data_IF_192112886578
#
_entry.id   IF_192112886578
#
_cell.length_a   1.000
_cell.length_b   1.000
_cell.length_c   1.000
_cell.angle_alpha   90.00
_cell.angle_beta   90.00
_cell.angle_gamma   90.00
#
_symmetry.space_group_name_H-M   'P 1'
#
loop_
_entity.id
_entity.type
_entity.pdbx_description
1 polymer ?
#
# COMPACT_ATOMS: atom_id res chain seq x y z
N UNK A 1 20.68 1.10 6.72
CA UNK A 1 20.90 0.15 6.77
C UNK A 1 20.33 -0.66 5.23
N UNK A 2 21.12 -0.76 4.39
CA UNK A 2 20.85 -1.58 3.06
C UNK A 2 19.92 -2.84 3.32
N UNK A 3 18.68 -2.75 3.27
CA UNK A 3 17.90 -4.31 3.12
C UNK A 3 17.55 -4.34 1.89
N UNK A 4 17.93 -5.63 1.43
CA UNK A 4 17.98 -6.11 0.01
C UNK A 4 16.66 -5.52 -0.55
N UNK A 5 16.72 -5.16 -1.72
CA UNK A 5 15.01 -5.19 -1.93
C UNK A 5 13.76 -6.28 -2.01
N UNK A 6 14.89 -7.41 -2.37
CA UNK A 6 14.19 -8.50 -2.40
C UNK A 6 13.19 -8.99 -0.58
N UNK A 7 14.14 -8.83 0.17
CA UNK A 7 13.67 -8.74 1.73
C UNK A 7 12.31 -8.08 2.16
N UNK A 8 12.85 -6.42 1.60
CA UNK A 8 11.24 -5.83 1.43
C UNK A 8 10.17 -5.74 0.79
N UNK A 9 10.38 -6.65 -0.44
CA UNK A 9 9.63 -7.25 -0.98
C UNK A 9 9.05 -8.68 -0.23
N UNK A 10 9.06 -9.43 -0.23
CA UNK A 10 8.65 -10.45 0.59
C UNK A 10 7.59 -9.92 1.97
N UNK A 11 8.33 -9.05 2.69
CA UNK A 11 7.72 -8.01 4.08
C UNK A 11 6.39 -7.67 3.40
N UNK A 12 6.62 -6.65 2.58
CA UNK A 12 5.18 -5.77 1.98
C UNK A 12 4.34 -7.30 1.52
N UNK A 13 4.58 -8.39 0.80
CA UNK A 13 4.04 -9.73 0.43
C UNK A 13 2.82 -10.12 1.66
N UNK A 14 4.16 -10.21 2.58
CA UNK A 14 3.54 -11.50 3.64
C UNK A 14 2.60 -9.95 4.78
N UNK A 15 2.82 -9.12 4.11
CA UNK A 15 2.13 -7.54 5.15
C UNK A 15 0.57 -7.62 4.41
N UNK A 16 0.58 -7.71 3.32
CA UNK A 16 -0.46 -7.08 2.35
C UNK A 16 -1.98 -8.00 2.04
N UNK A 17 -2.55 -8.13 2.99
CA UNK A 17 -3.54 -8.63 2.87
C UNK A 17 -4.18 -8.18 1.47
N UNK A 18 -4.91 -8.78 1.46
CA UNK A 18 -5.60 -9.41 -0.56
C UNK A 18 -6.51 -7.93 -0.86
N UNK A 19 -6.68 -6.86 -0.26
CA UNK A 19 -7.45 -5.94 -0.98
C UNK A 19 -6.25 -4.36 -1.20
N UNK A 20 -5.70 -4.04 -0.05
CA UNK A 20 -5.67 -2.79 0.14
C UNK A 20 -4.13 -2.65 1.02
N UNK A 21 -2.51 -2.17 0.30
CA UNK A 21 -1.44 -1.66 0.95
C UNK A 21 -1.72 -0.10 1.14
N UNK A 22 -1.78 -0.31 2.63
CA UNK A 22 -1.62 1.27 3.27
C UNK A 22 -0.44 1.51 3.76
N UNK A 23 0.11 2.50 2.77
CA UNK A 23 1.29 2.84 3.33
C UNK A 23 1.17 3.48 4.71
N UNK A 24 0.46 3.95 5.84
CA UNK A 24 0.13 3.80 7.29
C UNK A 24 0.64 2.62 7.68
N UNK A 25 -0.43 1.58 7.36
CA UNK A 25 0.14 0.24 8.12
C UNK A 25 1.19 -0.34 8.02
N UNK A 26 1.74 -0.35 6.65
CA UNK A 26 3.11 -0.86 6.52
C UNK A 26 4.17 -0.07 7.20
N UNK A 27 4.34 1.47 7.61
CA UNK A 27 5.11 1.92 8.33
C UNK A 27 4.82 1.66 9.84
N UNK A 28 3.94 1.07 10.31
CA UNK A 28 3.54 0.95 11.83
C UNK A 28 4.22 -0.38 12.07
N UNK A 29 3.95 -1.95 10.86
CA UNK A 29 4.27 -2.60 10.87
C UNK A 29 5.67 -2.97 11.07
N UNK A 30 6.50 -2.25 10.10
CA UNK A 30 8.04 -1.42 9.94
C UNK A 30 8.30 -1.54 11.10
N UNK A 31 7.98 -0.53 11.22
CA UNK A 31 8.53 0.55 12.90
C UNK A 31 8.76 -0.74 13.77
N UNK A 32 7.43 -1.28 14.16
CA UNK A 32 7.46 -2.60 15.22
C UNK A 32 8.49 -4.06 14.48
N UNK A 33 8.72 -4.19 13.42
CA UNK A 33 9.79 -5.39 13.21
C UNK A 33 11.13 -4.50 13.42
N UNK A 34 11.78 -3.34 12.86
CA UNK A 34 12.81 -2.73 12.57
C UNK A 34 13.15 -2.04 13.78
N UNK A 35 12.09 -1.72 14.94
CA UNK A 35 12.51 -0.74 15.49
C UNK A 35 12.84 0.73 15.40
N UNK A 36 12.49 1.46 13.82
CA UNK A 36 13.37 2.75 13.33
C UNK A 36 11.99 2.96 12.65
N UNK A 37 11.67 3.99 13.09
CA UNK A 37 10.40 5.07 12.50
C UNK A 37 10.91 5.08 11.02
N UNK A 38 10.19 5.11 10.19
CA UNK A 38 10.39 5.67 8.51
C UNK A 38 8.59 6.67 8.30
N UNK A 39 9.36 7.89 7.55
CA UNK A 39 7.95 8.51 6.88
C UNK A 39 7.23 7.46 6.16
N UNK A 40 6.21 7.62 6.47
CA UNK A 40 5.45 7.74 5.10
C UNK A 40 5.49 8.03 3.62
N UNK A 41 6.39 8.92 3.49
CA UNK A 41 7.17 9.34 1.91
C UNK A 41 7.77 8.39 1.52
N UNK A 42 8.88 8.03 2.13
CA UNK A 42 10.49 7.25 2.34
C UNK A 42 9.78 5.87 1.90
N UNK A 43 8.61 5.52 2.68
CA UNK A 43 7.82 3.48 2.22
C UNK A 43 7.17 3.90 1.21
N UNK A 44 6.37 4.92 0.38
CA UNK A 44 5.94 5.32 -0.86
C UNK A 44 6.92 5.27 -1.85
N UNK A 45 8.14 5.43 -1.34
CA UNK A 45 9.58 5.68 -2.39
C UNK A 45 9.75 4.57 -2.51
N UNK A 46 10.10 3.66 -1.35
CA UNK A 46 10.92 2.27 -1.52
C UNK A 46 9.98 1.12 -1.78
N UNK A 47 8.69 1.27 -1.62
CA UNK A 47 7.36 0.63 -2.40
C UNK A 47 7.88 0.44 -4.51
N UNK A 48 8.25 2.02 -4.41
CA UNK A 48 8.20 2.14 -5.93
C UNK A 48 9.76 1.43 -6.64
N UNK A 49 10.49 1.67 -5.77
CA UNK A 49 11.87 1.40 -5.70
C UNK A 49 11.52 -0.52 -6.45
N UNK A 50 10.63 -1.40 -5.76
CA UNK A 50 10.65 -2.51 -5.26
C UNK A 50 8.95 -2.78 -6.65
N UNK A 51 9.17 -1.80 -7.73
CA UNK A 51 7.95 -1.87 -8.25
C UNK A 51 6.82 -2.23 -8.01
N UNK A 52 6.17 -1.99 -6.55
CA UNK A 52 4.73 -1.92 -6.26
C UNK A 52 4.66 -0.53 -5.65
N UNK A 53 3.72 -0.04 -6.94
CA UNK A 53 2.97 1.31 -7.28
C UNK A 53 1.95 1.19 -6.07
N UNK A 54 1.64 1.80 -4.91
CA UNK A 54 0.76 1.88 -4.24
C UNK A 54 -0.44 2.13 -4.35
N UNK A 55 -1.47 1.52 -4.21
CA UNK A 55 -2.96 0.89 -4.61
C UNK A 55 -3.44 0.81 -5.72
N UNK A 56 -3.44 -0.95 -5.38
CA UNK A 56 -4.38 -0.57 -7.20
C UNK A 56 -5.32 -0.02 -7.38
N UNK A 57 -5.76 0.48 -8.43
CA UNK A 57 -6.61 1.51 -8.90
C UNK A 57 -7.79 0.50 -8.65
N UNK A 58 -8.74 1.17 -7.61
CA UNK A 58 -9.86 0.75 -8.00
C UNK A 58 -10.50 0.74 -9.18
N UNK A 59 -10.98 -0.02 -9.67
CA UNK A 59 -12.29 -0.19 -10.87
C UNK A 59 -13.27 0.66 -10.33
N UNK A 60 -13.34 1.98 -10.41
CA UNK A 60 -14.38 2.73 -10.17
C UNK A 60 -16.16 1.61 -10.63
N UNK A 61 -16.92 1.17 -9.80
CA UNK A 61 -17.88 0.64 -10.31
C UNK A 61 -18.77 1.45 -11.18
N UNK A 62 -18.82 1.04 -12.11
CA UNK A 62 -19.26 1.14 -13.81
C UNK A 62 -20.93 2.07 -12.77
N UNK A 63 -21.18 3.43 -13.14
CA UNK A 63 -22.24 3.85 -12.31
C UNK A 63 -24.00 2.83 -13.40
N UNK A 64 -24.03 2.17 -12.48
CA UNK A 64 -25.20 2.09 -12.91
C UNK A 64 -26.38 2.96 -12.60
N UNK A 65 -27.72 2.87 -13.89
CA UNK A 65 -28.63 4.01 -13.78
C UNK A 65 -29.23 4.53 -12.44
N UNK A 66 -29.40 3.23 -11.58
CA UNK A 66 -29.67 3.62 -10.09
C UNK A 66 -29.36 4.39 -8.78
N UNK A 67 -28.07 4.49 -9.39
CA UNK A 67 -27.19 5.94 -8.57
C UNK A 67 -27.47 7.47 -9.22
N UNK A 68 -27.95 7.60 -10.26
CA UNK A 68 -28.22 8.71 -11.08
C UNK A 68 -28.96 9.26 -10.45
N UNK A 69 -30.46 8.20 -10.02
CA UNK A 69 -31.86 8.90 -9.48
C UNK A 69 -32.21 8.77 -8.08
N UNK A 70 -30.54 8.64 -7.30
CA UNK A 70 -30.73 9.21 -5.62
C UNK A 70 -30.15 10.25 -5.69
N UNK A 71 -29.91 11.21 -6.99
CA UNK A 71 -29.49 12.48 -6.66
C UNK A 71 -30.11 13.65 -7.64
N UNK A 72 -31.56 13.19 -7.80
CA UNK A 72 -32.98 13.55 -8.45
C UNK A 72 -33.68 14.08 -7.16
#
# INVERSE_FOLDING_TARGET
MHLSQQEFKAFVQENSENRRLSSKKLVTVWTAHTKQSISAITMCQNLKKVGLTSCIPRKKPTMTEVHCQAHL
#
